data_IF_217503178313
#
_entry.id   IF_217503178313
#
_cell.length_a   1.000
_cell.length_b   1.000
_cell.length_c   1.000
_cell.angle_alpha   90.00
_cell.angle_beta   90.00
_cell.angle_gamma   90.00
#
_symmetry.space_group_name_H-M   'P 1'
#
loop_
_entity.id
_entity.type
_entity.pdbx_description
1 polymer ?
#
# COMPACT_ATOMS: atom_id res chain seq x y z
N UNK A 1 51.03 -21.84 -4.39
CA UNK A 1 50.84 -20.17 -4.38
C UNK A 1 49.73 -19.91 -5.12
N UNK A 2 48.42 -19.88 -4.35
CA UNK A 2 47.34 -19.02 -5.11
C UNK A 2 46.29 -18.62 -3.80
N UNK A 3 45.73 -17.24 -4.41
CA UNK A 3 45.28 -15.89 -3.55
C UNK A 3 43.95 -15.99 -3.39
N UNK A 4 43.58 -15.05 -2.37
CA UNK A 4 42.02 -14.81 -2.51
C UNK A 4 41.33 -15.27 -1.06
N UNK A 5 40.59 -14.43 -0.12
CA UNK A 5 39.97 -12.98 -0.44
C UNK A 5 38.70 -12.94 0.99
N UNK A 6 38.72 -11.23 1.10
CA UNK A 6 38.42 -10.98 2.23
C UNK A 6 36.66 -11.13 2.64
N UNK A 7 36.75 -11.29 3.76
CA UNK A 7 35.20 -12.12 4.40
C UNK A 7 34.07 -11.19 4.28
N UNK A 8 32.89 -12.22 4.28
CA UNK A 8 31.44 -11.92 5.05
C UNK A 8 31.21 -12.88 6.40
N UNK A 9 30.87 -11.68 7.11
CA UNK A 9 30.46 -12.68 8.64
C UNK A 9 29.12 -12.37 8.39
N UNK A 10 28.20 -13.92 8.39
CA UNK A 10 26.31 -13.85 8.98
C UNK A 10 26.73 -13.73 10.33
N UNK A 11 26.06 -13.03 10.81
CA UNK A 11 25.40 -12.65 12.17
C UNK A 11 23.96 -13.90 12.20
N UNK A 12 24.76 -15.37 12.28
CA UNK A 12 23.83 -16.24 13.09
C UNK A 12 23.90 -16.24 14.10
N UNK A 13 22.13 -16.30 14.99
CA UNK A 13 21.60 -16.33 15.82
C UNK A 13 22.29 -17.46 16.56
N UNK A 14 22.83 -17.31 17.88
CA UNK A 14 23.55 -18.54 18.53
C UNK A 14 22.40 -19.31 18.19
N UNK A 15 23.50 -21.05 19.09
CA UNK A 15 22.97 -21.97 18.46
C UNK A 15 21.93 -21.92 20.01
N UNK A 16 22.24 -21.42 21.12
CA UNK A 16 21.10 -21.27 22.15
C UNK A 16 20.16 -20.39 22.06
N UNK A 17 19.95 -19.48 21.35
CA UNK A 17 18.45 -18.96 20.86
C UNK A 17 17.62 -19.90 20.01
N UNK A 18 18.11 -20.83 19.20
CA UNK A 18 17.14 -21.59 18.23
C UNK A 18 16.94 -22.83 19.56
N UNK A 19 18.10 -23.18 19.81
CA UNK A 19 17.37 -24.19 21.49
C UNK A 19 16.67 -23.72 22.48
N UNK A 20 16.37 -22.77 23.01
CA UNK A 20 15.42 -22.12 23.75
C UNK A 20 14.20 -22.07 23.33
N UNK A 21 14.21 -21.53 21.90
CA UNK A 21 12.90 -21.30 21.04
C UNK A 21 12.05 -23.11 20.37
N UNK A 22 13.15 -23.95 20.67
CA UNK A 22 13.05 -25.13 20.26
C UNK A 22 12.66 -25.93 21.44
N UNK A 23 13.58 -25.80 22.43
CA UNK A 23 12.34 -26.19 23.43
C UNK A 23 11.22 -25.53 24.38
N UNK A 24 10.75 -24.41 24.71
CA UNK A 24 9.53 -23.75 24.30
C UNK A 24 8.65 -24.57 23.52
N UNK A 25 8.82 -24.73 22.66
CA UNK A 25 7.98 -25.29 21.09
C UNK A 25 7.49 -26.73 21.76
N UNK A 26 8.46 -27.37 22.43
CA UNK A 26 8.68 -28.76 22.73
C UNK A 26 7.31 -28.69 24.29
N UNK A 27 7.68 -28.02 24.52
CA UNK A 27 6.51 -28.09 26.12
C UNK A 27 5.23 -27.70 26.04
N UNK A 28 5.12 -26.78 24.83
CA UNK A 28 3.85 -26.50 24.33
C UNK A 28 3.13 -27.46 23.47
N UNK A 29 3.32 -27.72 22.43
CA UNK A 29 3.19 -29.00 21.57
C UNK A 29 2.21 -29.93 22.06
N UNK A 30 2.37 -30.81 23.13
CA UNK A 30 1.35 -31.85 23.78
C UNK A 30 0.02 -31.11 24.51
N UNK A 31 0.18 -29.92 25.05
CA UNK A 31 -0.95 -29.77 25.20
C UNK A 31 -2.36 -28.96 25.18
N UNK A 32 -1.82 -28.55 23.69
CA UNK A 32 -2.98 -28.06 23.05
C UNK A 32 -3.46 -28.93 21.68
N UNK A 33 -4.93 -29.55 22.04
CA UNK A 33 -5.45 -30.30 21.24
C UNK A 33 -5.80 -29.51 19.85
N UNK A 34 -4.68 -29.53 18.66
CA UNK A 34 -4.70 -28.29 17.50
C UNK A 34 -4.81 -29.25 16.81
N UNK A 35 -5.71 -30.54 16.82
CA UNK A 35 -6.58 -31.23 15.65
C UNK A 35 -7.66 -30.73 15.50
N UNK A 36 -8.03 -30.68 14.25
CA UNK A 36 -9.21 -30.14 13.11
C UNK A 36 -10.08 -29.04 13.18
N UNK A 37 -9.84 -27.94 12.49
CA UNK A 37 -10.83 -27.44 11.98
C UNK A 37 -11.64 -26.88 11.24
N UNK A 38 -13.14 -27.32 11.89
CA UNK A 38 -13.92 -27.99 11.33
C UNK A 38 -14.86 -27.13 11.14
N UNK A 39 -15.75 -25.92 10.78
CA UNK A 39 -16.27 -25.01 11.41
C UNK A 39 -17.57 -25.50 12.39
N UNK A 40 -17.53 -25.22 13.58
CA UNK A 40 -18.02 -24.96 14.78
C UNK A 40 -19.84 -25.02 14.67
N UNK A 41 -20.37 -26.30 13.87
CA UNK A 41 -22.03 -26.69 13.84
C UNK A 41 -22.49 -26.27 15.27
N UNK A 42 -21.90 -26.98 16.06
CA UNK A 42 -23.00 -27.52 17.43
C UNK A 42 -22.48 -26.52 18.56
N UNK A 43 -23.01 -25.81 19.62
CA UNK A 43 -22.97 -25.18 20.19
C UNK A 43 -21.84 -25.51 21.31
N UNK A 44 -21.44 -26.97 21.69
CA UNK A 44 -20.60 -27.44 22.62
C UNK A 44 -19.65 -27.30 22.02
N UNK A 45 -19.42 -27.60 20.53
CA UNK A 45 -18.00 -27.29 19.69
C UNK A 45 -17.32 -25.54 20.14
N UNK A 46 -18.45 -24.78 19.87
CA UNK A 46 -18.50 -23.58 19.61
C UNK A 46 -17.73 -22.93 21.25
N UNK A 47 -18.48 -23.71 22.12
CA UNK A 47 -17.79 -23.26 23.64
C UNK A 47 -16.25 -23.82 23.87
N UNK A 48 -16.34 -24.56 23.40
CA UNK A 48 -15.00 -25.40 23.17
C UNK A 48 -13.65 -24.38 22.45
N UNK A 49 -14.23 -23.91 21.11
CA UNK A 49 -13.46 -23.03 20.34
C UNK A 49 -13.36 -21.73 21.24
N UNK A 50 -14.73 -21.26 21.93
CA UNK A 50 -14.20 -20.01 22.38
C UNK A 50 -13.62 -20.42 23.43
N UNK A 51 -13.02 -21.30 23.93
CA UNK A 51 -12.24 -21.78 24.97
C UNK A 51 -10.81 -21.43 24.82
N UNK A 52 -10.85 -22.24 23.50
CA UNK A 52 -9.24 -22.61 23.12
C UNK A 52 -8.34 -20.89 22.83
N UNK A 53 -9.35 -20.06 22.36
CA UNK A 53 -8.91 -18.65 21.76
C UNK A 53 -9.17 -17.83 22.97
N UNK A 54 -9.38 -18.17 24.23
CA UNK A 54 -9.41 -17.38 25.59
C UNK A 54 -10.78 -16.11 25.08
N UNK A 55 -11.71 -16.51 24.75
CA UNK A 55 -13.11 -15.77 24.69
C UNK A 55 -14.03 -16.06 25.18
N UNK A 56 -15.00 -15.30 25.35
CA UNK A 56 -16.41 -15.58 25.76
C UNK A 56 -17.09 -16.65 24.83
N UNK A 57 -18.09 -17.83 25.46
CA UNK A 57 -18.89 -17.79 24.26
C UNK A 57 -19.67 -16.71 23.89
N UNK A 58 -20.29 -15.83 24.17
CA UNK A 58 -20.97 -14.78 23.67
C UNK A 58 -20.14 -13.93 22.79
N UNK A 59 -19.06 -13.46 22.87
CA UNK A 59 -18.22 -12.91 22.28
C UNK A 59 -17.86 -13.84 20.92
N UNK A 60 -17.72 -14.77 21.09
CA UNK A 60 -17.47 -15.73 19.44
C UNK A 60 -18.79 -15.94 18.86
N UNK A 61 -19.76 -15.62 19.50
CA UNK A 61 -21.19 -15.90 18.80
C UNK A 61 -21.20 -14.57 18.32
N UNK A 62 -21.52 -13.70 18.93
CA UNK A 62 -21.53 -12.16 18.49
C UNK A 62 -20.46 -11.79 17.11
N UNK A 63 -19.19 -11.90 17.14
CA UNK A 63 -18.22 -12.36 15.89
C UNK A 63 -18.68 -13.52 15.23
N UNK A 64 -19.61 -13.54 14.48
CA UNK A 64 -20.22 -14.41 13.72
C UNK A 64 -18.88 -15.38 12.68
N UNK A 65 -19.04 -16.96 13.27
CA UNK A 65 -18.14 -17.25 12.17
C UNK A 65 -17.61 -16.92 11.00
N UNK A 66 -16.57 -17.08 10.28
CA UNK A 66 -16.58 -17.24 9.40
C UNK A 66 -17.31 -17.45 8.29
N UNK A 67 -18.36 -17.16 7.31
CA UNK A 67 -18.92 -18.05 6.30
C UNK A 67 -18.42 -19.20 5.77
N UNK A 68 -19.13 -20.43 5.88
CA UNK A 68 -18.61 -21.85 5.39
C UNK A 68 -18.19 -21.77 3.38
N UNK A 69 -17.40 -20.83 3.27
CA UNK A 69 -17.06 -20.50 1.83
C UNK A 69 -15.90 -21.25 1.02
N UNK A 70 -15.55 -22.39 2.05
CA UNK A 70 -13.93 -23.03 2.03
C UNK A 70 -13.41 -22.28 1.55
N UNK A 71 -12.74 -20.92 1.97
CA UNK A 71 -11.75 -20.25 1.84
C UNK A 71 -10.89 -20.38 2.89
N UNK A 72 -11.19 -21.65 3.79
CA UNK A 72 -9.63 -22.19 4.57
C UNK A 72 -9.66 -21.09 6.18
N UNK A 73 -10.43 -20.54 6.52
CA UNK A 73 -10.28 -19.82 7.82
C UNK A 73 -10.80 -20.87 9.10
N UNK A 74 -12.09 -22.03 8.99
CA UNK A 74 -12.12 -22.71 9.71
C UNK A 74 -12.26 -22.30 11.03
N UNK A 75 -12.33 -22.60 12.46
CA UNK A 75 -13.20 -22.20 13.71
C UNK A 75 -12.37 -20.67 14.09
N UNK A 76 -11.35 -20.49 13.31
CA UNK A 76 -10.84 -19.02 13.56
C UNK A 76 -11.89 -17.59 13.84
N UNK A 77 -11.49 -17.35 14.99
CA UNK A 77 -12.44 -16.26 15.09
C UNK A 77 -13.08 -14.90 14.21
N UNK A 78 -13.80 -14.46 13.96
CA UNK A 78 -13.59 -13.12 13.05
C UNK A 78 -13.72 -12.15 13.84
N UNK A 79 -12.38 -11.31 14.29
CA UNK A 79 -12.41 -10.18 15.13
C UNK A 79 -12.42 -8.97 14.32
N UNK A 80 -12.84 -7.68 14.59
CA UNK A 80 -13.01 -6.77 14.51
C UNK A 80 -12.14 -6.30 13.72
N UNK A 81 -12.34 -5.44 12.31
CA UNK A 81 -10.68 -5.15 11.47
C UNK A 81 -10.44 -4.02 12.32
N UNK A 82 -9.80 -3.67 13.28
CA UNK A 82 -9.18 -2.26 13.78
C UNK A 82 -7.60 -2.62 13.87
N UNK A 83 -6.74 -1.38 13.13
CA UNK A 83 -5.73 -1.54 13.38
C UNK A 83 -4.76 -1.69 14.42
N UNK A 84 -3.54 -2.14 14.86
CA UNK A 84 -3.30 -2.35 15.92
C UNK A 84 -2.59 -0.84 16.54
N UNK A 85 -2.61 0.17 15.60
CA UNK A 85 -2.63 1.49 16.56
C UNK A 85 -3.37 1.99 17.61
N UNK A 86 -4.55 1.69 17.21
CA UNK A 86 -5.83 1.41 18.34
C UNK A 86 -6.31 0.60 19.57
N UNK A 87 -5.17 -0.39 19.18
CA UNK A 87 -5.61 -1.38 20.48
C UNK A 87 -4.85 -1.04 21.90
N UNK A 88 -5.00 -1.29 23.00
CA UNK A 88 -4.58 -1.35 24.01
C UNK A 88 -2.92 -1.90 24.10
N UNK A 89 -1.65 -1.56 24.47
CA UNK A 89 -0.47 -1.86 24.68
C UNK A 89 -0.61 -3.25 26.08
N UNK A 90 -1.48 -2.82 26.41
CA UNK A 90 -1.44 -3.77 28.05
C UNK A 90 -2.14 -4.45 27.96
N UNK A 91 -2.92 -4.89 26.93
CA UNK A 91 -4.07 -6.30 26.71
C UNK A 91 -3.50 -7.14 26.01
N UNK A 92 -3.61 -8.29 25.86
CA UNK A 92 -2.89 -9.54 25.14
C UNK A 92 -4.44 -10.20 24.72
N UNK A 93 -4.73 -9.91 23.66
CA UNK A 93 -6.32 -9.66 22.69
C UNK A 93 -5.45 -11.17 21.79
N UNK A 94 -6.35 -12.14 21.07
CA UNK A 94 -6.49 -13.07 19.74
C UNK A 94 -5.98 -12.23 18.79
N UNK A 95 -5.10 -12.70 18.30
CA UNK A 95 -4.30 -12.72 16.69
C UNK A 95 -5.76 -12.33 15.74
N UNK A 96 -5.45 -11.51 15.27
CA UNK A 96 -6.28 -10.95 13.78
C UNK A 96 -6.05 -11.90 12.74
N UNK A 97 -7.01 -12.86 12.12
CA UNK A 97 -7.01 -12.98 10.70
C UNK A 97 -5.78 -12.63 9.73
N UNK A 98 -6.32 -11.56 9.41
CA UNK A 98 -5.57 -10.42 8.64
C UNK A 98 -4.52 -9.68 9.16
N UNK A 99 -3.73 -10.07 10.46
CA UNK A 99 -2.88 -9.24 11.24
C UNK A 99 -1.30 -8.44 10.84
N UNK A 100 -0.86 -9.11 9.13
CA UNK A 100 -0.03 -8.75 8.79
C UNK A 100 -1.07 -7.31 7.41
N UNK A 101 -2.00 -7.41 7.62
CA UNK A 101 -2.17 -6.34 6.89
C UNK A 101 -2.45 -4.70 7.71
N UNK A 102 -3.04 -5.08 9.14
CA UNK A 102 -2.63 -3.92 10.04
C UNK A 102 -2.50 -3.87 11.00
N UNK A 103 -0.87 -4.12 10.52
CA UNK A 103 0.43 -3.78 11.57
C UNK A 103 0.58 -2.27 11.87
N UNK A 104 1.44 -1.88 12.51
CA UNK A 104 1.38 -0.38 12.77
C UNK A 104 2.47 0.35 11.11
N UNK A 105 2.65 -0.34 10.26
CA UNK A 105 3.90 -0.02 9.28
C UNK A 105 2.51 0.02 7.83
N UNK A 106 1.64 -0.38 8.32
CA UNK A 106 0.63 -0.79 6.69
C UNK A 106 -0.42 0.04 6.92
N UNK A 107 -1.39 -1.05 6.77
CA UNK A 107 -2.94 -0.09 6.47
C UNK A 107 -3.48 0.31 7.76
N UNK A 108 -3.75 1.65 7.77
CA UNK A 108 -4.68 2.01 9.00
C UNK A 108 -5.96 2.72 8.37
N UNK A 109 -6.73 2.15 9.65
CA UNK A 109 -8.39 2.15 9.63
C UNK A 109 -9.00 3.21 10.19
N UNK A 110 -7.91 3.96 11.45
CA UNK A 110 -8.55 4.76 12.22
C UNK A 110 -9.13 5.63 12.05
N UNK A 111 -9.96 6.10 12.87
CA UNK A 111 -11.28 7.45 12.59
C UNK A 111 -10.39 8.73 12.43
N UNK A 112 -10.58 9.60 10.64
CA UNK A 112 -9.96 10.61 10.98
C UNK A 112 -11.07 12.04 10.87
N UNK A 113 -10.70 13.39 11.51
CA UNK A 113 -11.54 13.89 11.68
C UNK A 113 -12.51 14.79 10.51
N UNK A 114 -11.94 13.74 9.01
CA UNK A 114 -12.88 14.73 8.32
C UNK A 114 -13.63 13.05 7.80
N UNK A 115 -15.03 13.00 7.27
CA UNK A 115 -15.41 11.84 6.60
C UNK A 115 -14.99 11.68 5.21
N UNK A 116 -14.51 10.62 5.00
CA UNK A 116 -13.99 9.99 3.49
C UNK A 116 -14.17 10.02 2.39
N UNK A 117 -15.99 10.52 1.88
CA UNK A 117 -16.45 10.57 0.63
C UNK A 117 -16.25 12.64 1.05
N UNK A 118 -16.19 12.61 1.70
CA UNK A 118 -15.51 14.38 1.35
C UNK A 118 -14.46 14.85 1.18
N UNK A 119 -13.37 14.14 1.86
CA UNK A 119 -11.78 14.29 1.56
C UNK A 119 -11.76 13.94 0.33
N UNK A 120 -12.10 12.67 -0.55
CA UNK A 120 -12.54 12.22 -1.66
C UNK A 120 -13.21 12.87 -2.82
N UNK A 121 -14.04 13.98 -2.16
CA UNK A 121 -14.43 14.94 -3.46
C UNK A 121 -13.71 16.11 -3.33
N UNK A 122 -13.58 16.61 -2.25
CA UNK A 122 -12.43 17.71 -2.17
C UNK A 122 -10.94 17.50 -3.32
N UNK A 123 -10.80 16.25 -3.01
CA UNK A 123 -9.41 16.24 -3.97
C UNK A 123 -9.43 16.06 -5.21
N UNK A 124 -10.56 15.11 -5.94
CA UNK A 124 -11.16 15.37 -7.09
C UNK A 124 -11.43 16.47 -7.87
N UNK A 125 -12.71 17.25 -6.95
CA UNK A 125 -13.00 18.69 -7.48
C UNK A 125 -11.80 19.64 -7.65
N UNK A 126 -10.52 19.40 -7.08
CA UNK A 126 -9.54 20.35 -6.58
C UNK A 126 -8.94 19.77 -8.12
N UNK A 127 -7.95 19.04 -8.42
CA UNK A 127 -7.39 18.20 -9.49
C UNK A 127 -8.50 18.39 -10.76
N UNK A 128 -9.78 17.91 -10.70
CA UNK A 128 -10.34 18.58 -12.24
C UNK A 128 -10.07 20.01 -12.12
N UNK A 129 -10.75 20.77 -10.99
CA UNK A 129 -10.36 22.07 -11.69
C UNK A 129 -9.24 22.46 -12.38
N UNK A 130 -7.80 22.51 -11.36
CA UNK A 130 -7.02 22.78 -12.11
C UNK A 130 -6.36 22.25 -13.24
N UNK A 131 -6.70 20.79 -13.60
CA UNK A 131 -6.69 20.66 -15.08
C UNK A 131 -7.98 21.17 -16.46
N UNK A 132 -8.95 21.68 -15.65
CA UNK A 132 -10.11 22.61 -16.48
C UNK A 132 -9.45 23.86 -16.39
N UNK A 133 -9.02 24.59 -15.63
CA UNK A 133 -7.94 25.50 -15.77
C UNK A 133 -6.53 25.93 -17.04
N UNK A 134 -6.18 24.78 -16.68
CA UNK A 134 -5.02 24.66 -18.03
C UNK A 134 -5.24 24.31 -19.43
N UNK A 135 -6.08 23.40 -19.14
CA UNK A 135 -7.18 23.52 -20.45
C UNK A 135 -7.76 24.96 -21.03
N UNK A 136 -8.25 25.55 -20.12
CA UNK A 136 -8.60 27.24 -20.81
C UNK A 136 -7.19 28.11 -20.65
N UNK A 137 -6.41 27.82 -20.27
CA UNK A 137 -5.21 28.53 -20.50
C UNK A 137 -4.29 28.27 -22.16
N UNK A 138 -4.74 26.95 -22.42
CA UNK A 138 -3.81 26.67 -23.83
C UNK A 138 -5.51 27.18 -24.74
N UNK A 139 -6.64 27.54 -24.64
CA UNK A 139 -7.67 27.68 -25.58
C UNK A 139 -7.56 29.33 -25.61
N UNK A 140 -6.92 29.89 -24.58
CA UNK A 140 -6.57 31.68 -24.54
C UNK A 140 -5.29 31.78 -23.70
N UNK A 141 -4.43 31.39 -24.77
CA UNK A 141 -3.03 31.99 -24.39
C UNK A 141 -2.82 33.20 -24.65
N UNK A 142 -2.53 33.69 -23.19
CA UNK A 142 -1.65 35.10 -23.25
C UNK A 142 -0.10 35.11 -23.89
N UNK A 143 -0.27 36.20 -25.13
CA UNK A 143 0.99 36.58 -25.81
C UNK A 143 1.05 38.36 -25.43
N UNK A 144 2.36 38.49 -25.69
CA UNK A 144 2.99 39.77 -25.65
C UNK A 144 2.39 40.45 -26.99
N UNK A 145 2.20 41.86 -27.04
CA UNK A 145 0.90 42.28 -28.50
C UNK A 145 2.69 42.89 -29.07
N UNK A 146 3.65 41.78 -29.27
CA UNK A 146 4.61 42.26 -30.56
C UNK A 146 4.77 40.96 -31.59
N UNK A 147 5.66 42.01 -32.94
CA UNK A 147 4.82 41.08 -33.70
C UNK A 147 6.02 39.62 -33.61
N UNK A 148 5.81 38.96 -34.71
CA UNK A 148 6.59 37.46 -35.11
C UNK A 148 8.46 38.46 -35.02
N UNK A 149 8.95 37.36 -34.68
CA UNK A 149 10.76 37.59 -34.77
C UNK A 149 11.37 37.77 -36.20
N UNK A 150 11.51 38.22 -36.44
CA UNK A 150 12.17 38.73 -37.72
C UNK A 150 13.77 38.02 -37.52
N UNK A 151 13.97 37.12 -38.80
CA UNK A 151 15.28 36.57 -38.85
C UNK A 151 15.91 36.75 -39.96
N UNK A 152 17.38 37.36 -40.09
CA UNK A 152 17.84 37.39 -41.25
C UNK A 152 18.19 36.17 -42.64
N UNK A 153 18.91 36.17 -43.48
CA UNK A 153 19.06 34.87 -44.50
C UNK A 153 17.87 33.61 -44.47
N UNK A 154 17.17 34.46 -44.87
CA UNK A 154 15.98 33.18 -45.19
C UNK A 154 15.34 32.36 -44.00
N UNK A 155 15.34 33.40 -42.88
CA UNK A 155 15.17 32.56 -41.38
C UNK A 155 16.06 32.10 -41.00
N UNK A 156 17.50 32.25 -41.44
CA UNK A 156 18.95 31.23 -40.89
C UNK A 156 18.72 30.18 -41.61
N UNK A 157 17.98 29.92 -42.94
CA UNK A 157 18.12 28.17 -43.34
C UNK A 157 19.20 27.37 -43.15
N UNK A 158 20.14 28.38 -43.47
CA UNK A 158 21.46 26.95 -43.44
C UNK A 158 22.07 26.51 -42.13
N UNK A 159 21.59 27.70 -40.92
CA UNK A 159 22.13 27.57 -39.69
C UNK A 159 21.25 26.39 -38.94
N UNK A 160 20.13 26.72 -38.99
CA UNK A 160 18.94 25.67 -39.26
C UNK A 160 18.88 24.40 -39.38
N UNK A 161 19.85 24.44 -40.34
CA UNK A 161 20.04 22.58 -40.83
C UNK A 161 19.27 22.25 -42.74
N UNK A 162 19.17 23.42 -42.94
CA UNK A 162 18.66 23.67 -44.19
C UNK A 162 19.73 22.46 -45.17
N UNK A 163 18.89 22.22 -46.41
CA UNK A 163 19.99 21.60 -47.17
C UNK A 163 20.33 22.17 -48.01
N UNK A 164 21.98 22.51 -48.29
CA UNK A 164 22.82 23.60 -48.80
C UNK A 164 22.36 23.42 -50.63
N UNK A 165 22.14 22.45 -51.10
CA UNK A 165 21.99 22.49 -52.65
C UNK A 165 20.70 22.83 -52.88
N UNK A 166 19.62 22.94 -52.13
CA UNK A 166 17.95 23.77 -52.76
C UNK A 166 18.29 24.99 -51.78
N UNK A 167 17.88 25.82 -53.20
CA UNK A 167 17.35 27.69 -52.77
C UNK A 167 16.08 27.31 -51.39
N UNK A 168 16.11 28.16 -50.43
CA UNK A 168 15.16 28.85 -49.77
C UNK A 168 13.98 28.84 -50.68
N UNK A 169 12.79 29.40 -49.66
CA UNK A 169 12.04 30.35 -50.32
C UNK A 169 12.30 31.18 -49.75
N UNK A 170 12.45 32.51 -50.64
CA UNK A 170 12.89 33.91 -50.06
C UNK A 170 11.91 34.49 -49.32
N UNK A 171 12.76 34.97 -48.50
CA UNK A 171 11.75 35.77 -47.13
C UNK A 171 12.37 36.95 -46.62
N UNK A 172 12.06 38.14 -46.91
CA UNK A 172 12.81 39.59 -46.87
C UNK A 172 11.52 40.10 -45.61
N UNK A 173 12.59 40.70 -44.87
CA UNK A 173 11.77 41.74 -43.75
C UNK A 173 12.73 43.28 -43.98
N UNK A 174 11.39 44.16 -44.25
CA UNK A 174 11.54 45.52 -44.71
C UNK A 174 11.17 46.39 -43.14
N UNK A 175 12.35 47.42 -43.28
CA UNK A 175 11.97 48.95 -42.10
C UNK A 175 10.38 48.80 -42.51
N UNK A 176 9.98 49.05 -40.60
CA UNK A 176 8.83 49.98 -40.95
C UNK A 176 8.46 51.04 -40.49
#
# INVERSE_FOLDING_TARGET
>A
LAVLGKGYIPYFPSAALLYNYQQSLWYIAPTINFEECFNDRTPEERAAAAKKYNMRVEDYEDYEPHPDDDIGYGDYPKLPDQPHHERDPWYQEPMHWHFDMFLWTRVDTSPTVVHWHTMCHHFFLFIGFVLFMFWLGEMYPSYIPMGLKQYPYNNLYLEQGGDPSKEPPEVKNYEI
#
